data_IF_347003083577
#
_entry.id   IF_347003083577
#
_cell.length_a   1.000
_cell.length_b   1.000
_cell.length_c   1.000
_cell.angle_alpha   90.00
_cell.angle_beta   90.00
_cell.angle_gamma   90.00
#
_symmetry.space_group_name_H-M   'P 1'
#
loop_
_entity.id
_entity.type
_entity.pdbx_description
1 polymer ?
#
# COMPACT_ATOMS: atom_id res chain seq x y z
N UNK A 1 -4.65 5.69 4.39
CA UNK A 1 -3.06 5.20 4.13
C UNK A 1 -2.31 4.36 5.39
N UNK A 2 -2.86 5.67 6.67
CA UNK A 2 -1.99 4.93 7.92
C UNK A 2 -2.68 3.80 8.12
N UNK A 3 -4.22 3.82 8.13
CA UNK A 3 -5.12 2.42 9.11
C UNK A 3 -4.72 1.13 8.35
N UNK A 4 -4.45 1.16 6.90
CA UNK A 4 -3.92 -0.17 5.99
C UNK A 4 -2.79 -0.44 6.59
N UNK A 5 -2.06 0.61 6.58
CA UNK A 5 -0.60 -0.14 6.75
C UNK A 5 -0.22 -0.98 7.86
N UNK A 6 -0.67 -0.30 8.97
CA UNK A 6 -0.65 -0.23 10.74
C UNK A 6 -0.99 -1.73 10.56
N UNK A 7 -2.70 -1.86 9.85
CA UNK A 7 -3.46 -2.97 10.38
C UNK A 7 -2.82 -3.73 9.78
N UNK A 8 -2.10 -4.10 8.40
CA UNK A 8 -1.55 -5.35 7.92
C UNK A 8 0.04 -5.61 8.32
N UNK A 9 0.18 -4.46 9.01
CA UNK A 9 1.56 -4.83 10.44
C UNK A 9 0.82 -5.74 11.61
N UNK A 10 0.13 -5.67 11.90
CA UNK A 10 -0.69 -6.29 13.08
C UNK A 10 -1.27 -7.68 12.76
N UNK A 11 -1.28 -7.83 11.44
CA UNK A 11 -1.63 -9.36 11.32
C UNK A 11 -0.65 -9.76 10.41
N UNK A 12 0.33 -9.25 10.59
CA UNK A 12 2.37 -9.89 10.31
C UNK A 12 2.57 -9.79 9.36
N UNK A 13 1.95 -9.16 8.19
CA UNK A 13 2.37 -8.75 6.77
C UNK A 13 3.35 -7.76 6.56
N UNK A 14 4.18 -7.49 5.93
CA UNK A 14 5.25 -6.22 5.43
C UNK A 14 4.33 -5.13 4.88
N UNK A 15 4.38 -4.62 5.37
CA UNK A 15 3.69 -3.30 4.80
C UNK A 15 4.45 -1.80 5.01
N UNK A 16 4.15 -1.31 3.80
CA UNK A 16 4.58 0.04 2.92
C UNK A 16 4.10 1.01 2.38
N UNK A 17 4.07 2.07 3.08
CA UNK A 17 2.83 3.46 2.83
C UNK A 17 3.84 4.26 2.10
N UNK A 18 3.77 5.02 0.87
CA UNK A 18 4.64 5.99 0.21
C UNK A 18 3.54 6.96 0.36
N UNK A 19 3.97 7.93 0.50
CA UNK A 19 3.22 9.60 0.41
C UNK A 19 3.91 10.49 -0.19
N UNK A 20 3.18 11.55 -0.81
CA UNK A 20 4.02 13.11 -1.15
C UNK A 20 4.63 14.05 -0.41
N UNK A 21 3.11 13.75 0.96
CA UNK A 21 3.13 15.08 1.85
C UNK A 21 3.99 14.67 3.15
N UNK A 22 4.89 15.29 3.21
CA UNK A 22 5.71 15.47 4.90
C UNK A 22 4.90 15.23 6.18
N UNK A 23 3.46 16.30 6.35
CA UNK A 23 2.99 15.95 7.57
C UNK A 23 2.63 15.10 7.69
N UNK A 24 1.60 14.66 6.15
CA UNK A 24 1.30 13.24 6.45
C UNK A 24 2.16 12.03 6.28
N UNK A 25 3.17 12.13 6.33
CA UNK A 25 3.99 10.76 6.99
C UNK A 25 4.22 11.51 8.43
N UNK A 26 4.81 12.06 8.91
CA UNK A 26 5.10 12.42 10.07
C UNK A 26 4.08 12.04 11.34
N UNK A 27 2.91 12.58 10.99
CA UNK A 27 1.57 11.76 11.40
C UNK A 27 1.37 10.41 11.47
N UNK A 28 1.78 9.65 10.03
CA UNK A 28 2.03 8.58 10.18
C UNK A 28 2.54 7.89 11.16
N UNK A 29 3.72 8.44 11.37
CA UNK A 29 4.69 7.62 12.44
C UNK A 29 4.73 8.27 14.16
N UNK A 30 3.71 9.55 14.00
CA UNK A 30 3.76 10.01 15.48
C UNK A 30 1.96 8.69 15.85
N UNK A 31 1.06 8.79 15.07
CA UNK A 31 0.10 7.83 14.93
C UNK A 31 0.74 6.44 15.26
N UNK A 32 1.94 5.42 14.43
CA UNK A 32 2.29 4.07 14.84
C UNK A 32 2.92 4.05 16.40
N UNK A 33 3.55 5.30 16.69
CA UNK A 33 3.81 5.63 17.76
C UNK A 33 2.69 5.45 19.13
N UNK A 34 1.65 6.25 18.97
CA UNK A 34 0.85 5.92 19.81
C UNK A 34 0.04 4.55 19.95
N UNK A 35 0.08 3.96 18.66
CA UNK A 35 -0.29 2.91 18.44
C UNK A 35 0.82 1.77 19.77
N UNK A 36 1.53 2.12 19.85
CA UNK A 36 2.56 0.78 20.36
C UNK A 36 3.42 0.44 19.72
N UNK A 37 3.22 0.56 18.42
CA UNK A 37 3.89 -0.39 16.98
C UNK A 37 5.06 0.48 16.72
N UNK A 38 5.88 1.72 17.35
CA UNK A 38 6.72 2.96 16.80
C UNK A 38 7.95 2.27 17.25
N UNK A 39 8.69 1.59 18.53
CA UNK A 39 9.70 1.05 18.82
C UNK A 39 10.64 0.08 17.96
N UNK A 40 10.05 -0.63 16.96
CA UNK A 40 10.53 -2.16 16.17
C UNK A 40 10.34 -1.73 14.70
N UNK A 41 9.40 -0.50 14.50
CA UNK A 41 9.56 -0.03 12.86
C UNK A 41 10.58 -0.10 11.85
N UNK A 42 11.85 -0.14 12.64
CA UNK A 42 13.15 -0.07 11.84
C UNK A 42 13.28 -1.11 10.96
N UNK A 43 13.80 -0.31 9.94
CA UNK A 43 14.51 -1.18 8.68
C UNK A 43 14.92 -2.22 9.13
N UNK A 44 14.59 -3.21 8.41
CA UNK A 44 15.64 -4.59 7.99
C UNK A 44 16.81 -4.71 9.03
N UNK A 45 16.56 -5.72 10.11
CA UNK A 45 17.76 -6.77 9.40
C UNK A 45 16.86 -7.74 10.52
N UNK A 46 16.75 -9.27 9.22
CA UNK A 46 17.25 -10.68 9.65
C UNK A 46 17.08 -10.66 11.35
N UNK A 47 15.89 -11.92 11.42
CA UNK A 47 16.52 -13.02 12.37
C UNK A 47 16.49 -12.31 13.77
N UNK A 48 15.39 -12.23 14.43
CA UNK A 48 15.64 -12.69 15.95
C UNK A 48 14.73 -13.21 16.63
N UNK A 49 15.01 -15.02 17.65
CA UNK A 49 14.96 -15.79 18.14
C UNK A 49 14.35 -14.93 19.90
N UNK A 50 13.05 -14.51 19.60
CA UNK A 50 12.62 -14.31 20.87
C UNK A 50 10.90 -13.72 21.19
N UNK A 51 10.39 -14.14 22.09
CA UNK A 51 8.91 -14.26 22.21
C UNK A 51 8.07 -12.27 22.13
N UNK A 52 8.87 -11.61 21.33
CA UNK A 52 8.86 -10.59 21.17
C UNK A 52 8.34 -10.28 20.04
N UNK A 53 6.63 -9.59 19.63
CA UNK A 53 6.46 -9.12 18.20
C UNK A 53 6.40 -7.85 17.83
N UNK A 54 7.16 -8.64 16.46
CA UNK A 54 7.94 -7.23 15.41
C UNK A 54 7.05 -6.89 14.67
N UNK A 55 6.60 -6.01 14.94
CA UNK A 55 5.65 -5.37 13.17
C UNK A 55 6.73 -4.36 11.97
N UNK A 56 6.54 -5.07 10.92
CA UNK A 56 7.05 -4.81 9.69
C UNK A 56 6.81 -3.60 8.82
N UNK A 57 6.18 -2.43 9.32
CA UNK A 57 5.99 -1.70 8.02
C UNK A 57 7.33 -0.32 8.32
N UNK A 58 6.79 0.64 7.18
CA UNK A 58 7.62 1.59 7.18
C UNK A 58 6.52 2.38 6.06
N UNK A 59 6.84 3.96 6.58
CA UNK A 59 6.43 5.06 5.75
C UNK A 59 7.52 5.94 5.27
N UNK A 60 7.33 6.06 3.71
CA UNK A 60 8.32 6.60 2.47
C UNK A 60 7.48 8.03 2.77
N UNK A 61 8.09 9.21 2.55
CA UNK A 61 8.07 10.71 1.65
C UNK A 61 8.76 9.89 0.12
N UNK A 62 8.05 9.32 -0.49
CA UNK A 62 8.58 9.18 -2.26
C UNK A 62 7.12 9.50 -2.93
N UNK A 63 7.43 10.06 -4.05
CA UNK A 63 6.66 9.65 -5.46
C UNK A 63 6.67 8.05 -5.84
N UNK A 64 5.24 8.08 -5.58
CA UNK A 64 5.00 6.75 -6.39
C UNK A 64 5.36 6.34 -7.78
N UNK A 65 5.25 7.21 -8.83
CA UNK A 65 5.95 6.80 -10.06
C UNK A 65 7.31 6.97 -9.57
N UNK A 66 7.93 7.05 -9.01
CA UNK A 66 10.03 6.95 -9.00
C UNK A 66 10.25 5.67 -7.64
N UNK A 67 8.99 5.21 -7.33
CA UNK A 67 9.12 3.67 -6.05
C UNK A 67 8.95 2.62 -6.98
N UNK A 68 9.53 2.00 -6.55
CA UNK A 68 9.64 0.21 -7.60
C UNK A 68 8.78 -0.32 -6.77
N UNK A 69 7.16 -0.81 -7.46
CA UNK A 69 6.75 -1.71 -7.08
C UNK A 69 6.79 -2.93 -7.61
N UNK A 70 8.00 -3.58 -8.36
CA UNK A 70 8.37 -5.34 -8.44
C UNK A 70 8.01 -5.85 -6.78
N UNK A 71 8.37 -5.68 -5.97
CA UNK A 71 8.59 -6.58 -4.44
C UNK A 71 7.38 -6.48 -4.13
N UNK A 72 6.77 -5.81 -4.60
CA UNK A 72 4.95 -6.09 -3.64
C UNK A 72 4.00 -6.77 -4.16
N UNK A 73 3.49 -7.85 -3.73
CA UNK A 73 2.64 -8.67 -4.24
C UNK A 73 0.73 -8.15 -4.38
N UNK A 74 0.99 -7.15 -3.66
CA UNK A 74 -0.42 -6.45 -3.20
C UNK A 74 -0.46 -4.78 -3.20
N UNK A 75 -0.81 -4.24 -3.44
CA UNK A 75 -0.68 -2.59 -4.01
C UNK A 75 -2.44 -2.33 -3.47
N UNK A 76 -2.36 -1.17 -3.10
CA UNK A 76 -3.98 -0.76 -2.12
C UNK A 76 -3.36 0.71 -2.32
N UNK A 77 -4.41 1.91 -3.51
CA UNK A 77 -4.06 2.92 -3.67
C UNK A 77 -5.03 3.68 -3.22
N UNK A 78 -5.22 4.84 -3.36
CA UNK A 78 -6.02 5.82 -2.97
C UNK A 78 -5.53 7.13 -3.50
N UNK A 79 -6.54 6.88 -4.84
CA UNK A 79 -6.14 8.23 -6.07
C UNK A 79 -7.04 8.44 -5.74
N UNK A 80 -6.86 10.20 -6.94
CA UNK A 80 -7.45 10.92 -7.54
C UNK A 80 -8.37 10.19 -9.11
N UNK A 81 -9.43 10.25 -9.11
CA UNK A 81 -9.61 10.22 -10.89
C UNK A 81 -8.42 10.80 -12.13
N UNK A 82 -8.28 11.69 -12.00
CA UNK A 82 -7.17 12.43 -12.85
C UNK A 82 -6.01 11.44 -12.75
N UNK A 83 -5.55 10.53 -11.57
CA UNK A 83 -4.47 10.05 -11.24
C UNK A 83 -4.35 8.58 -11.81
N UNK A 84 -5.56 7.64 -12.57
CA UNK A 84 -5.80 7.01 -12.28
C UNK A 84 -5.34 6.04 -13.58
N UNK A 85 -5.29 7.37 -15.09
CA UNK A 85 -4.66 6.68 -16.01
C UNK A 85 -3.06 6.82 -16.19
N UNK A 86 -2.68 7.74 -15.47
CA UNK A 86 -1.10 8.02 -15.41
C UNK A 86 -0.44 6.41 -14.71
N UNK A 87 -1.51 5.76 -13.34
CA UNK A 87 -1.26 4.90 -12.62
C UNK A 87 -1.07 3.77 -13.74
N UNK A 88 -2.00 3.13 -14.50
CA UNK A 88 -2.08 2.18 -15.07
C UNK A 88 -0.47 1.62 -15.87
N UNK A 89 0.73 2.56 -16.61
CA UNK A 89 1.79 2.22 -16.88
C UNK A 89 2.80 2.22 -15.25
N UNK A 90 2.13 2.62 -14.76
CA UNK A 90 3.63 2.45 -13.45
C UNK A 90 3.32 1.45 -12.79
N UNK A 91 1.92 0.91 -12.40
CA UNK A 91 1.15 -0.25 -12.51
C UNK A 91 1.69 -1.47 -13.17
N UNK A 92 2.46 -1.26 -14.31
CA UNK A 92 2.98 -2.37 -14.64
C UNK A 92 3.65 -2.80 -14.34
N UNK A 93 4.71 -2.34 -13.62
CA UNK A 93 6.10 -3.00 -12.44
C UNK A 93 5.99 -3.81 -12.19
N UNK A 94 4.84 -4.30 -11.23
CA UNK A 94 4.13 -5.38 -10.78
C UNK A 94 4.40 -6.60 -10.95
N UNK A 95 4.57 -7.62 -10.54
CA UNK A 95 4.52 -9.24 -11.26
C UNK A 95 3.18 -9.15 -11.44
N UNK A 96 3.04 -10.23 -12.94
CA UNK A 96 1.83 -11.23 -12.79
C UNK A 96 1.51 -11.95 -11.44
N UNK A 97 0.13 -11.80 -11.50
CA UNK A 97 -0.54 -12.71 -10.63
C UNK A 97 -0.67 -12.13 -9.27
N UNK A 98 -0.23 -10.33 -9.09
CA UNK A 98 -0.41 -9.61 -8.11
C UNK A 98 -1.80 -8.94 -8.04
N UNK A 99 -2.51 -8.32 -6.81
CA UNK A 99 -3.33 -8.18 -6.18
C UNK A 99 -3.42 -6.17 -6.41
N UNK A 100 -4.53 -5.71 -6.90
CA UNK A 100 -4.58 -4.30 -6.84
C UNK A 100 -5.63 -3.80 -5.87
N UNK A 101 -5.79 -3.02 -5.36
CA UNK A 101 -6.87 -2.12 -5.11
C UNK A 101 -6.65 -1.05 -5.15
N UNK A 102 -7.63 -0.84 -5.75
CA UNK A 102 -8.10 0.98 -6.12
C UNK A 102 -9.44 1.34 -5.16
N UNK A 103 -9.04 2.35 -4.40
CA UNK A 103 -9.75 3.02 -3.77
C UNK A 103 -10.44 4.11 -4.42
N UNK A 104 -11.94 4.18 -4.41
CA UNK A 104 -12.72 5.47 -4.74
C UNK A 104 -12.91 5.23 -6.74
N UNK A 105 -12.34 5.36 -7.30
CA UNK A 105 -12.03 5.44 -8.63
C UNK A 105 -11.39 4.14 -9.25
N UNK A 106 -11.98 3.79 -10.18
CA UNK A 106 -11.73 2.40 -11.27
C UNK A 106 -9.90 2.36 -11.56
N UNK A 107 -9.62 1.84 -11.94
CA UNK A 107 -8.39 1.86 -13.22
C UNK A 107 -9.19 1.68 -14.70
N UNK A 108 -8.95 2.79 -15.61
CA UNK A 108 -9.20 2.57 -16.78
C UNK A 108 -9.08 1.47 -17.84
N UNK A 109 -10.13 1.18 -18.91
CA UNK A 109 -9.91 0.29 -19.30
C UNK A 109 -8.50 -0.34 -19.45
N UNK A 110 -7.96 -1.50 -19.07
CA UNK A 110 -6.76 -1.81 -19.99
C UNK A 110 -6.18 -3.37 -19.68
N UNK A 111 -5.32 -3.85 -20.53
CA UNK A 111 -4.40 -5.27 -20.42
C UNK A 111 -4.21 -5.74 -19.46
N UNK A 112 -3.57 -5.23 -19.06
CA UNK A 112 -2.68 -5.66 -17.64
C UNK A 112 -2.89 -5.97 -16.36
N UNK A 113 -4.41 -5.42 -16.26
CA UNK A 113 -5.05 -5.22 -15.07
C UNK A 113 -6.44 -5.93 -15.30
N UNK A 114 -6.87 -7.41 -14.48
CA UNK A 114 -8.33 -7.79 -14.70
C UNK A 114 -9.15 -7.37 -13.56
N UNK A 115 -10.49 -6.87 -13.73
CA UNK A 115 -11.13 -6.80 -12.39
C UNK A 115 -11.84 -7.96 -11.87
N UNK A 116 -11.22 -8.32 -11.03
CA UNK A 116 -12.20 -9.34 -10.08
C UNK A 116 -13.64 -9.13 -9.38
N UNK A 117 -13.42 -8.63 -9.02
CA UNK A 117 -14.64 -7.77 -7.85
C UNK A 117 -14.57 -6.22 -7.93
N UNK A 118 -15.56 -5.79 -7.41
CA UNK A 118 -16.28 -4.45 -6.42
C UNK A 118 -16.80 -4.82 -5.05
N UNK A 119 -16.55 -3.86 -4.66
CA UNK A 119 -16.48 -4.00 -2.92
C UNK A 119 -17.22 -2.33 -2.80
N UNK A 120 -18.45 -2.67 -2.11
CA UNK A 120 -19.17 -1.04 -2.05
C UNK A 120 -19.34 -0.18 -3.05
N UNK A 121 -19.96 0.86 -3.00
CA UNK A 121 -20.62 1.85 -3.88
C UNK A 121 -19.71 3.42 -3.44
N UNK A 122 -20.12 4.17 -4.41
CA UNK A 122 -19.92 5.61 -4.21
C UNK A 122 -18.34 6.17 -3.95
N UNK A 123 -18.23 6.65 -2.86
CA UNK A 123 -17.19 6.90 -2.58
C UNK A 123 -16.09 6.26 -1.39
N UNK A 124 -16.91 4.86 -1.01
CA UNK A 124 -16.77 3.98 -0.11
C UNK A 124 -16.22 2.58 -0.81
N UNK A 125 -16.33 2.85 -2.34
CA UNK A 125 -16.39 1.71 -3.60
C UNK A 125 -14.59 1.66 -3.64
N UNK A 126 -14.52 -0.10 -3.71
CA UNK A 126 -13.07 -0.27 -3.70
C UNK A 126 -13.08 -1.74 -5.05
N UNK A 127 -11.90 -1.32 -5.86
CA UNK A 127 -11.86 -1.71 -7.17
C UNK A 127 -11.11 -2.81 -7.08
N UNK A 128 -10.95 -4.21 -6.88
CA UNK A 128 -9.88 -5.39 -6.65
C UNK A 128 -9.55 -6.05 -8.29
N UNK A 129 -8.22 -5.77 -8.61
CA UNK A 129 -8.05 -6.27 -9.64
C UNK A 129 -7.01 -7.29 -9.62
N UNK A 130 -6.57 -8.20 -10.89
CA UNK A 130 -5.61 -8.89 -10.66
C UNK A 130 -4.67 -9.10 -11.97
N UNK A 131 -3.27 -8.98 -11.55
CA UNK A 131 -2.77 -8.73 -12.47
C UNK A 131 -2.59 -10.15 -13.61
N UNK A 132 -2.42 -9.92 -15.33
CA UNK A 132 -2.44 -10.47 -15.99
C UNK A 132 -1.21 -11.19 -15.76
#
# INVERSE_FOLDING_TARGET
MISVVLQCAKEGYRSTGVELNSILVAYSKYRSIKEGLGKEARYFPLIKTTSKVVFCFRFMRKNIFKTDLSPYETAVIFGAESLMGDLVPKLSEMRSNTNLLACRFPLPENDAWKLEHQIGEGIDAVWVYKRN
#
